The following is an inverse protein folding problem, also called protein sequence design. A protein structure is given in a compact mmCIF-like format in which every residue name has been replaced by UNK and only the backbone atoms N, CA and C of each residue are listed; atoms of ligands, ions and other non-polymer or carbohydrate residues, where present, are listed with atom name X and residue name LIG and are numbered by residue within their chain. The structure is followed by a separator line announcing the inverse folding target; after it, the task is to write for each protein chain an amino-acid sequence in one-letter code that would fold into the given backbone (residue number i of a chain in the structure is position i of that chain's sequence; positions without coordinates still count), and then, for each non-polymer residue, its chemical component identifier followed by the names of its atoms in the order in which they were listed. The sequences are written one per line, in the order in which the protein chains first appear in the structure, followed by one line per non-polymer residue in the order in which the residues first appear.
data_IF_293615612498
#
_entry.id   IF_293615612498
#
_cell.length_a   1.000
_cell.length_b   1.000
_cell.length_c   1.000
_cell.angle_alpha   90.00
_cell.angle_beta   90.00
_cell.angle_gamma   90.00
#
_symmetry.space_group_name_H-M   'P 1'
#
loop_
_entity.id
_entity.type
_entity.pdbx_description
1 polymer ?
#
# COMPACT_ATOMS: atom_id res chain seq x y z
N UNK A 1 -5.45 26.30 -5.07
CA UNK A 1 -4.88 24.85 -4.50
C UNK A 1 -3.95 24.14 -5.53
N UNK A 2 -2.61 23.95 -4.98
CA UNK A 2 -1.94 23.27 -5.80
C UNK A 2 -1.63 21.80 -5.48
N UNK A 3 -1.41 21.06 -6.37
CA UNK A 3 -2.03 19.71 -6.59
C UNK A 3 -1.77 19.27 -5.37
N UNK A 4 -0.72 19.52 -4.84
CA UNK A 4 0.13 18.90 -3.96
C UNK A 4 -0.77 19.47 -2.48
N UNK A 5 -1.03 20.38 -1.68
CA UNK A 5 -1.55 21.27 -1.27
C UNK A 5 -2.73 20.06 -0.80
N UNK A 6 -3.66 19.82 -1.87
CA UNK A 6 -4.65 19.05 -1.41
C UNK A 6 -4.78 17.65 -1.32
N UNK A 7 -3.71 16.91 -1.88
CA UNK A 7 -3.38 15.65 -1.68
C UNK A 7 -2.68 15.65 0.06
N UNK A 8 -1.88 16.31 0.30
CA UNK A 8 -1.51 16.56 2.02
C UNK A 8 -2.80 16.63 3.21
N UNK A 9 -3.66 17.70 2.91
CA UNK A 9 -4.60 17.91 3.50
C UNK A 9 -5.76 16.76 3.41
N UNK A 10 -6.32 15.92 2.23
CA UNK A 10 -6.48 14.69 2.50
C UNK A 10 -6.35 13.87 2.72
N UNK A 11 -4.70 13.19 2.50
CA UNK A 11 -4.09 12.62 3.69
C UNK A 11 -4.10 12.79 5.18
N UNK A 12 -3.87 14.07 5.30
CA UNK A 12 -3.96 14.32 6.72
C UNK A 12 -5.46 13.67 7.73
N UNK A 13 -5.94 13.91 6.88
CA UNK A 13 -7.61 14.09 7.12
C UNK A 13 -7.77 12.80 7.41
N UNK A 14 -7.40 11.43 6.21
CA UNK A 14 -7.57 10.36 6.10
C UNK A 14 -6.68 9.61 7.34
N UNK A 15 -5.69 9.98 8.09
CA UNK A 15 -4.89 9.38 9.02
C UNK A 15 -5.43 10.00 10.71
N UNK A 16 -6.37 10.97 10.87
CA UNK A 16 -6.46 11.81 11.77
C UNK A 16 -7.31 10.39 12.72
N UNK A 17 -7.78 9.82 12.44
CA UNK A 17 -8.69 8.52 13.03
C UNK A 17 -7.94 7.33 13.55
N UNK A 18 -6.50 7.06 13.28
CA UNK A 18 -5.87 6.09 12.86
C UNK A 18 -5.24 6.10 14.27
N UNK A 19 -5.20 5.03 15.42
CA UNK A 19 -4.99 4.56 16.73
C UNK A 19 -4.09 4.08 16.67
N UNK A 20 -2.86 4.67 18.10
CA UNK A 20 -1.25 4.19 18.55
C UNK A 20 -2.04 2.68 18.36
N UNK A 21 -2.54 2.19 19.03
CA UNK A 21 -2.93 0.52 19.58
C UNK A 21 -3.10 0.16 18.69
N UNK A 22 -3.52 0.44 17.21
CA UNK A 22 -3.75 -0.84 16.41
C UNK A 22 -2.94 -1.10 15.43
N UNK A 23 -1.47 -0.84 15.70
CA UNK A 23 -0.23 -1.01 15.23
C UNK A 23 0.89 -1.81 16.56
N UNK A 24 -0.25 -2.34 17.86
CA UNK A 24 0.41 -3.08 18.48
C UNK A 24 -0.26 -4.07 19.20
N UNK A 25 -1.57 -4.21 18.65
CA UNK A 25 -2.36 -5.31 19.01
C UNK A 25 -2.93 -5.90 17.91
N UNK A 26 -2.79 -7.42 17.49
CA UNK A 26 -3.97 -8.20 16.68
C UNK A 26 -5.07 -7.75 16.49
N UNK A 27 -5.42 -6.91 16.04
CA UNK A 27 -7.06 -6.46 15.27
C UNK A 27 -7.17 -6.34 13.89
N UNK A 28 -8.55 -6.22 13.42
CA UNK A 28 -9.22 -5.13 11.97
C UNK A 28 -9.09 -4.16 12.10
N UNK A 29 -9.01 -3.20 13.50
CA UNK A 29 -9.52 -2.00 13.18
C UNK A 29 -8.94 -1.13 12.68
N UNK A 30 -7.75 -1.24 12.62
CA UNK A 30 -6.97 -0.35 11.39
C UNK A 30 -7.31 -0.23 9.82
N UNK A 31 -7.52 -2.09 9.51
CA UNK A 31 -8.10 -2.27 8.50
C UNK A 31 -9.65 -1.91 7.87
N UNK A 32 -10.22 -2.19 8.74
CA UNK A 32 -11.45 -1.38 9.00
C UNK A 32 -12.04 -0.16 8.42
N UNK A 33 -10.76 0.29 9.63
CA UNK A 33 -10.89 1.99 9.56
C UNK A 33 -10.81 2.40 7.88
N UNK A 34 -9.93 1.79 7.84
CA UNK A 34 -9.04 2.51 6.26
C UNK A 34 -10.21 2.24 5.31
N UNK A 35 -10.81 0.71 5.32
CA UNK A 35 -11.35 0.58 4.18
C UNK A 35 -13.26 1.43 3.85
N UNK A 36 -13.09 1.57 5.32
CA UNK A 36 -14.72 2.90 5.67
C UNK A 36 -14.38 3.67 5.34
N UNK A 37 -13.40 4.98 5.14
CA UNK A 37 -13.07 5.69 4.76
C UNK A 37 -13.81 6.32 3.54
N UNK A 38 -14.23 7.60 3.60
CA UNK A 38 -15.33 8.21 2.28
C UNK A 38 -13.99 8.03 1.30
N UNK A 39 -14.43 7.87 -0.36
CA UNK A 39 -13.67 7.13 -1.51
C UNK A 39 -12.27 7.85 -1.22
N UNK A 40 -11.91 9.15 -1.66
CA UNK A 40 -11.25 9.93 -1.38
C UNK A 40 -10.31 10.43 -0.21
N UNK A 41 -10.54 10.02 0.72
CA UNK A 41 -9.67 9.69 1.70
C UNK A 41 -9.24 8.05 2.43
N UNK A 42 -9.74 7.61 1.41
CA UNK A 42 -9.42 6.12 1.18
C UNK A 42 -8.36 6.27 -0.03
N UNK A 43 -8.25 6.37 -0.61
CA UNK A 43 -7.65 5.88 -2.04
C UNK A 43 -6.62 6.82 -1.70
N UNK A 44 -6.48 8.61 -1.27
CA UNK A 44 -5.00 9.13 -0.54
C UNK A 44 -4.35 8.17 -0.13
N UNK A 45 -4.86 7.22 1.07
CA UNK A 45 -4.27 7.29 2.37
C UNK A 45 -3.73 5.91 1.67
N UNK A 46 -4.03 4.96 0.96
CA UNK A 46 -3.39 3.71 -0.15
C UNK A 46 -2.37 4.22 -0.55
N UNK A 47 -2.46 4.91 -1.46
CA UNK A 47 -1.75 4.97 -2.23
C UNK A 47 -0.70 5.95 -1.73
N UNK A 48 -0.42 6.69 -0.96
CA UNK A 48 0.21 7.42 -0.44
C UNK A 48 1.41 6.82 0.44
N UNK A 49 -0.03 5.73 1.34
CA UNK A 49 1.11 4.99 1.95
C UNK A 49 2.28 4.05 1.39
N UNK A 50 1.68 3.18 0.03
CA UNK A 50 2.64 2.20 -0.37
C UNK A 50 3.65 3.36 -1.10
N UNK A 51 3.46 4.03 -2.00
CA UNK A 51 4.66 4.99 -2.11
C UNK A 51 5.70 5.68 -1.18
N UNK A 52 4.86 6.06 -0.45
CA UNK A 52 6.07 6.38 1.11
C UNK A 52 7.04 4.85 1.80
N UNK A 53 6.05 3.84 1.72
CA UNK A 53 7.02 2.92 1.65
C UNK A 53 7.72 2.13 0.93
N UNK A 54 7.44 2.31 -0.46
CA UNK A 54 8.74 2.02 -1.40
C UNK A 54 9.46 2.64 -1.56
N UNK A 55 9.07 3.63 -1.90
CA UNK A 55 10.39 4.76 -1.83
C UNK A 55 11.64 5.02 -1.05
N UNK A 56 11.06 4.78 0.58
CA UNK A 56 11.45 4.76 1.68
C UNK A 56 12.53 3.11 2.40
N UNK A 57 11.91 2.11 1.91
CA UNK A 57 12.44 0.73 2.04
C UNK A 57 12.02 -0.33 1.34
N UNK A 58 11.25 0.15 0.10
CA UNK A 58 10.93 -0.93 -0.80
C UNK A 58 9.61 -1.65 -0.07
N UNK A 59 9.28 -2.37 -1.32
CA UNK A 59 7.83 -3.38 -1.08
C UNK A 59 8.25 -4.07 0.34
N UNK A 60 9.98 -4.62 0.90
CA UNK A 60 10.11 -5.16 2.39
C UNK A 60 8.92 -4.65 3.35
N UNK A 61 9.49 -3.15 3.00
CA UNK A 61 9.22 -2.41 4.13
C UNK A 61 7.24 -2.30 4.39
N UNK A 62 6.99 -1.98 3.32
CA UNK A 62 5.10 -2.17 2.65
C UNK A 62 5.19 -3.64 3.34
N UNK A 63 5.21 -4.48 3.07
CA UNK A 63 4.68 -6.19 3.94
C UNK A 63 4.78 -6.17 5.39
N UNK A 64 6.60 -5.70 5.58
CA UNK A 64 7.22 -5.89 6.97
C UNK A 64 6.21 -5.09 8.07
N UNK A 65 5.83 -3.56 7.59
CA UNK A 65 5.19 -2.84 8.70
C UNK A 65 3.81 -3.05 8.76
N UNK A 66 3.57 -4.29 7.78
CA UNK A 66 1.76 -4.50 8.31
C UNK A 66 0.85 -4.00 7.10
N UNK A 67 1.56 -2.76 5.85
CA UNK A 67 0.57 -1.75 5.22
C UNK A 67 0.14 -3.19 4.07
N UNK A 68 0.94 -3.83 3.95
CA UNK A 68 0.44 -5.40 2.64
C UNK A 68 -0.99 -5.81 3.13
N UNK A 69 -1.34 -5.44 4.30
CA UNK A 69 -3.25 -5.99 4.74
C UNK A 69 -3.93 -5.38 3.56
N UNK A 70 -3.79 -4.43 2.75
CA UNK A 70 -4.37 -3.68 2.16
C UNK A 70 -4.29 -3.35 0.41
N UNK A 71 -3.01 -4.89 0.21
CA UNK A 71 -2.70 -4.42 -1.12
C UNK A 71 -3.69 -4.98 -2.09
N UNK A 72 -5.00 -5.48 -1.95
CA UNK A 72 -6.16 -5.55 -2.70
C UNK A 72 -6.55 -4.27 -3.06
N UNK A 73 -7.01 -3.57 -1.93
CA UNK A 73 -7.78 -1.96 -2.24
C UNK A 73 -6.72 -1.27 -2.86
N UNK A 74 -5.09 -1.01 -2.61
CA UNK A 74 -4.05 -0.44 -2.81
C UNK A 74 -4.38 -0.37 -4.51
N UNK A 75 -4.12 -1.82 -5.07
CA UNK A 75 -3.92 -1.85 -6.80
C UNK A 75 -5.06 -1.10 -7.41
N UNK A 76 -6.41 -1.65 -6.53
CA UNK A 76 -7.68 -0.82 -7.05
C UNK A 76 -7.31 0.72 -6.95
N UNK A 77 -7.10 1.25 -6.28
CA UNK A 77 -6.63 2.61 -5.91
C UNK A 77 -5.75 3.18 -6.65
N UNK A 78 -4.82 2.45 -7.48
CA UNK A 78 -3.71 2.86 -8.30
C UNK A 78 -3.94 3.13 -9.10
N UNK A 79 -4.83 1.74 -9.71
CA UNK A 79 -5.34 1.98 -10.89
C UNK A 79 -6.73 2.82 -11.38
N UNK A 80 -7.33 3.41 -10.28
CA UNK A 80 -8.32 4.18 -10.39
C UNK A 80 -7.83 5.57 -10.93
N UNK A 81 -6.41 5.73 -10.11
CA UNK A 81 -5.78 7.32 -10.15
C UNK A 81 -4.83 7.01 -11.60
N UNK A 82 -5.09 6.22 -12.83
CA UNK A 82 -4.18 5.75 -13.89
C UNK A 82 -2.50 5.43 -13.45
N UNK A 83 -2.58 4.94 -12.23
CA UNK A 83 -0.66 4.18 -11.89
C UNK A 83 -0.97 2.82 -12.51
N UNK A 84 -1.23 2.82 -13.42
CA UNK A 84 -1.29 1.45 -13.58
C UNK A 84 0.14 0.06 -13.36
N UNK A 85 0.91 0.72 -14.08
CA UNK A 85 2.18 0.04 -13.68
C UNK A 85 2.82 -0.24 -12.40
N UNK A 86 2.61 1.13 -11.71
CA UNK A 86 3.14 0.46 -9.85
C UNK A 86 2.44 -0.04 -9.45
N UNK A 87 0.61 -0.48 -9.68
CA UNK A 87 -0.65 -1.37 -9.45
C UNK A 87 0.00 -2.42 -10.09
N UNK A 88 0.79 -2.70 -11.46
CA UNK A 88 1.22 -3.90 -11.73
C UNK A 88 2.27 -4.53 -10.78
N UNK A 89 3.56 -3.94 -10.56
CA UNK A 89 4.35 -4.21 -9.19
C UNK A 89 3.76 -4.73 -8.09
N UNK A 90 2.92 -3.97 -6.94
CA UNK A 90 2.59 -4.14 -6.32
C UNK A 90 1.30 -5.43 -6.40
N UNK A 91 0.59 -5.53 -7.48
CA UNK A 91 0.06 -7.37 -7.70
C UNK A 91 0.97 -8.32 -7.91
N UNK A 92 2.25 -8.07 -8.71
CA UNK A 92 3.73 -9.12 -8.76
C UNK A 92 4.45 -9.26 -6.86
N UNK A 93 4.66 -7.91 -6.21
CA UNK A 93 5.23 -8.69 -5.15
C UNK A 93 3.99 -9.06 -4.03
N UNK A 94 3.00 -8.58 -4.16
CA UNK A 94 1.49 -9.38 -3.25
C UNK A 94 1.29 -11.00 -4.23
N UNK A 95 1.47 -11.32 -5.40
CA UNK A 95 1.51 -12.69 -5.44
C UNK A 95 3.00 -12.97 -4.89
N UNK A 96 4.35 -12.79 -4.90
CA UNK A 96 5.20 -13.26 -4.16
C UNK A 96 5.21 -13.81 -2.92
N UNK A 97 5.15 -12.68 -2.19
CA UNK A 97 4.76 -12.81 -0.43
C UNK A 97 3.53 -13.87 -0.17
N UNK A 98 1.93 -13.67 -1.28
CA UNK A 98 1.10 -14.75 -1.16
C UNK A 98 1.15 -15.83 -1.73
N UNK A 99 2.63 -16.61 -2.16
CA UNK A 99 2.67 -17.78 -2.91
C UNK A 99 1.96 -18.94 -2.84
N UNK A 100 1.27 -19.27 -1.32
CA UNK A 100 0.34 -20.04 -0.91
C UNK A 100 -0.88 -20.29 -1.48
N UNK A 101 -1.41 -18.74 -1.80
CA UNK A 101 -2.62 -18.44 -2.41
C UNK A 101 -3.91 -18.57 -1.98
N UNK A 102 -3.29 -17.80 -0.55
CA UNK A 102 -4.35 -18.13 0.44
C UNK A 102 -5.27 -16.65 0.28
N UNK A 103 -6.57 -17.06 0.93
CA UNK A 103 -7.67 -16.04 0.94
C UNK A 103 -6.55 -14.78 1.60
N UNK A 104 -7.34 -13.74 1.47
CA UNK A 104 -6.87 -12.71 1.65
C UNK A 104 -7.41 -12.01 3.18
N UNK A 105 -8.28 -12.62 3.75
CA UNK A 105 -8.24 -13.13 4.89
C UNK A 105 -7.23 -13.35 5.73
N UNK A 106 -7.18 -14.49 5.42
CA UNK A 106 -6.28 -15.81 6.26
C UNK A 106 -4.41 -14.76 5.92
N UNK A 107 -4.46 -14.01 4.64
CA UNK A 107 -3.27 -13.34 4.34
C UNK A 107 -2.58 -12.49 5.30
N UNK A 108 -3.81 -11.53 5.84
CA UNK A 108 -3.92 -10.58 6.40
C UNK A 108 -3.30 -10.97 7.92
N UNK A 109 -3.98 -11.70 8.23
CA UNK A 109 -3.86 -12.31 9.49
C UNK A 109 -2.28 -13.15 9.91
N UNK A 110 -1.78 -13.87 9.13
CA UNK A 110 -1.02 -14.23 8.53
C UNK A 110 0.42 -12.96 8.36
N UNK A 111 0.42 -11.98 7.90
CA UNK A 111 0.89 -11.17 7.47
C UNK A 111 1.31 -10.04 8.94
N UNK A 112 0.02 -10.11 10.18
CA UNK A 112 0.23 -9.03 10.84
C UNK A 112 0.68 -10.00 11.83
N UNK A 113 0.73 -11.00 11.68
CA UNK A 113 1.11 -11.96 12.61
C UNK A 113 2.84 -12.64 12.59
N UNK A 114 3.27 -12.25 11.20
CA UNK A 114 4.45 -12.51 10.90
C UNK A 114 4.90 -14.20 10.47
N UNK A 115 3.80 -14.30 10.38
CA UNK A 115 3.67 -16.03 10.27
C UNK A 115 3.88 -16.30 8.74
N UNK A 116 4.16 -15.33 7.57
CA UNK A 116 4.57 -16.06 6.13
C UNK A 116 5.67 -16.33 5.80
N UNK A 117 6.24 -17.71 6.10
CA UNK A 117 7.63 -18.02 6.30
C UNK A 117 8.50 -17.71 5.07
N UNK A 118 7.66 -17.51 3.68
CA UNK A 118 8.66 -17.53 2.68
C UNK A 118 8.96 -15.53 2.73
N UNK A 119 8.55 -15.27 3.53
CA UNK A 119 8.44 -13.52 3.70
C UNK A 119 9.55 -13.16 5.46
N UNK A 120 9.17 -14.13 6.02
CA UNK A 120 9.56 -13.41 7.22
C UNK A 120 10.69 -14.33 7.66
N UNK A 121 10.76 -14.99 7.25
CA UNK A 121 11.36 -16.62 7.78
C UNK A 121 12.87 -16.77 6.70
N UNK A 122 12.38 -16.87 5.83
CA UNK A 122 13.41 -17.27 4.72
C UNK A 122 13.74 -16.01 3.70
N UNK A 123 14.92 -15.86 3.43
CA UNK A 123 15.60 -14.63 2.83
C UNK A 123 15.15 -14.90 1.28
N UNK A 124 14.22 -15.92 0.99
CA UNK A 124 14.32 -15.79 -0.37
C UNK A 124 13.19 -15.08 -1.61
N UNK A 125 12.74 -14.19 -0.87
CA UNK A 125 12.14 -13.10 -1.20
C UNK A 125 12.83 -11.55 -1.07
N UNK A 126 13.82 -11.91 -0.65
CA UNK A 126 14.96 -10.23 -0.57
C UNK A 126 15.03 -9.71 -1.91
N UNK A 127 15.87 -10.70 -3.11
CA UNK A 127 16.25 -10.52 -4.06
C UNK A 127 15.38 -9.95 -5.47
N UNK A 128 14.11 -11.29 -5.26
CA UNK A 128 13.30 -11.06 -6.14
C UNK A 128 12.44 -9.29 -5.74
N UNK A 129 11.88 -8.73 -4.37
CA UNK A 129 11.45 -7.90 -4.46
C UNK A 129 12.43 -6.80 -4.40
N UNK A 130 13.65 -6.53 -4.37
CA UNK A 130 14.96 -5.15 -4.80
C UNK A 130 14.58 -5.59 -6.47
N UNK A 131 14.37 -6.19 -7.04
CA UNK A 131 14.00 -5.71 -8.47
C UNK A 131 12.68 -5.29 -8.83
N UNK A 132 11.79 -5.40 -7.81
CA UNK A 132 10.37 -4.98 -7.85
C UNK A 132 10.87 -3.48 -7.53
N UNK A 133 11.20 -3.12 -6.39
CA UNK A 133 11.71 -2.14 -6.07
C UNK A 133 12.30 -0.70 -7.16
N UNK A 134 13.80 -1.64 -7.90
CA UNK A 134 13.98 -0.93 -8.93
C UNK A 134 13.30 -0.76 -10.07
N UNK A 135 12.46 -1.70 -10.71
CA UNK A 135 11.52 -1.27 -11.35
C UNK A 135 10.79 0.10 -11.08
N UNK A 136 10.07 -0.13 -9.82
CA UNK A 136 9.23 1.39 -9.38
C UNK A 136 10.04 2.48 -9.31
N UNK A 137 11.13 2.34 -9.30
CA UNK A 137 12.03 3.73 -8.97
C UNK A 137 12.15 3.92 -10.47
N UNK A 138 12.12 3.03 -11.62
CA UNK A 138 12.37 3.55 -12.76
C UNK A 138 10.95 4.04 -13.77
N UNK A 139 9.58 3.97 -13.01
CA UNK A 139 8.61 4.64 -13.64
C UNK A 139 8.87 6.02 -13.41
N UNK A 140 8.97 6.44 -14.41
CA UNK A 140 8.85 8.18 -15.02
C UNK A 140 7.51 9.22 -14.94
N UNK A 141 6.70 8.15 -15.36
CA UNK A 141 5.56 8.56 -16.28
C UNK A 141 4.20 8.34 -15.53
N UNK A 142 4.72 7.72 -14.38
CA UNK A 142 3.48 8.14 -13.01
C UNK A 142 3.69 8.32 -11.84
N UNK A 143 3.75 9.83 -11.94
CA UNK A 143 3.90 10.73 -10.89
C UNK A 143 2.78 10.51 -10.26
N UNK A 144 2.98 9.93 -8.69
CA UNK A 144 1.99 9.91 -7.94
C UNK A 144 1.26 11.19 -6.98
N UNK A 145 2.04 12.01 -7.15
CA UNK A 145 1.45 13.21 -6.64
C UNK A 145 0.58 14.08 -7.61
N UNK A 146 0.80 13.76 -9.18
CA UNK A 146 0.27 14.65 -10.22
C UNK A 146 -1.15 13.70 -10.46
N UNK A 147 -0.54 12.47 -10.45
CA UNK A 147 -2.04 11.51 -10.85
C UNK A 147 -3.15 11.62 -9.65
N UNK A 148 -2.53 11.70 -8.79
CA UNK A 148 -3.68 11.70 -7.40
C UNK A 148 -4.59 12.86 -7.40
N UNK A 149 -3.35 14.09 -7.13
CA UNK A 149 -4.15 15.59 -7.28
C UNK A 149 -4.95 15.99 -8.56
N UNK A 150 -4.91 15.05 -9.47
CA UNK A 150 -5.60 15.08 -11.00
C UNK A 150 -6.94 14.60 -10.71
N UNK A 151 -7.25 13.32 -9.64
CA UNK A 151 -7.81 12.20 -10.09
C UNK A 151 -9.03 12.93 -8.53
N UNK A 152 -8.61 13.67 -7.79
CA UNK A 152 -9.09 14.39 -6.28
C UNK A 152 -9.68 16.12 -6.99
N UNK A 153 -8.92 16.33 -8.36
CA UNK A 153 -9.08 17.52 -8.57
C UNK A 153 -10.68 17.96 -9.92
N UNK A 154 -10.71 16.89 -10.15
CA UNK A 154 -11.21 16.55 -11.17
C UNK A 154 -12.64 15.58 -11.23
N UNK A 155 -13.08 16.31 -10.32
CA UNK A 155 -14.35 15.14 -9.15
C UNK A 155 -15.43 16.36 -9.05
#
# INVERSE_FOLDING_TARGET
MESSELVENIYSRAVEGIQKNWFLNRNTDWYDYVVSLPIELKITYLVIVVHNQVVNGGFHQYFVNGYGQFAKETIIALLDIGASKRAKLLEKSFEMVNNDNISIEVFRERLLDKDIESFFISDELYEPLDELDTQYYNIIDEEIDVLLGNYLGGR
#
